data_IF_399304705865
#
_entry.id   IF_399304705865
#
_cell.length_a   1.000
_cell.length_b   1.000
_cell.length_c   1.000
_cell.angle_alpha   90.00
_cell.angle_beta   90.00
_cell.angle_gamma   90.00
#
_symmetry.space_group_name_H-M   'P 1'
#
loop_
_entity.id
_entity.type
_entity.pdbx_description
1 polymer ?
#
# COMPACT_ATOMS: atom_id res chain seq x y z
N UNK A 1 67.29 -28.89 -25.06
CA UNK A 1 66.51 -27.14 -25.33
C UNK A 1 64.78 -27.28 -25.13
N UNK A 2 64.08 -26.57 -24.34
CA UNK A 2 62.36 -26.17 -24.49
C UNK A 2 61.17 -27.16 -25.07
N UNK A 3 60.78 -27.03 -23.81
CA UNK A 3 59.21 -26.12 -23.91
C UNK A 3 58.67 -26.76 -24.76
N UNK A 4 57.29 -26.81 -24.39
CA UNK A 4 56.18 -27.19 -23.20
C UNK A 4 54.83 -27.19 -23.79
N UNK A 5 54.05 -27.54 -22.84
CA UNK A 5 52.19 -26.83 -22.71
C UNK A 5 51.68 -27.21 -23.73
N UNK A 6 50.56 -28.07 -23.06
CA UNK A 6 49.66 -27.65 -23.01
C UNK A 6 47.91 -28.81 -22.93
N UNK A 7 47.38 -29.03 -21.65
CA UNK A 7 45.76 -29.21 -21.40
C UNK A 7 44.70 -28.58 -22.13
N UNK A 8 43.71 -28.89 -22.55
CA UNK A 8 42.57 -28.66 -22.52
C UNK A 8 41.43 -29.77 -23.00
N UNK A 9 40.58 -29.82 -22.04
CA UNK A 9 39.14 -30.50 -22.04
C UNK A 9 38.00 -30.46 -20.93
N UNK A 10 37.55 -28.91 -21.57
CA UNK A 10 36.56 -28.63 -20.15
C UNK A 10 35.80 -27.87 -21.18
N UNK A 11 35.04 -27.95 -22.31
CA UNK A 11 34.46 -26.92 -22.56
C UNK A 11 33.09 -27.40 -23.14
N UNK A 12 32.67 -28.67 -23.28
CA UNK A 12 31.48 -28.55 -23.91
C UNK A 12 30.19 -28.93 -22.46
N UNK A 13 30.17 -28.84 -21.07
CA UNK A 13 29.47 -29.15 -20.34
C UNK A 13 28.75 -27.85 -20.25
N UNK A 14 29.23 -26.52 -20.48
CA UNK A 14 28.36 -25.25 -20.35
C UNK A 14 27.26 -24.97 -21.61
N UNK A 15 27.14 -25.39 -22.20
CA UNK A 15 26.23 -25.21 -23.05
C UNK A 15 24.94 -25.74 -23.09
N UNK A 16 24.78 -26.57 -22.46
CA UNK A 16 23.61 -27.52 -22.36
C UNK A 16 22.46 -26.66 -20.97
N UNK A 17 23.52 -26.45 -19.89
CA UNK A 17 22.71 -25.62 -18.76
C UNK A 17 22.47 -24.30 -19.46
N UNK A 18 23.59 -23.19 -20.66
CA UNK A 18 22.76 -22.11 -20.94
C UNK A 18 21.41 -22.34 -22.05
N UNK A 19 21.50 -23.53 -22.74
CA UNK A 19 20.29 -23.92 -23.37
C UNK A 19 19.12 -23.84 -22.56
N UNK A 20 19.51 -24.66 -21.22
CA UNK A 20 17.88 -25.24 -20.01
C UNK A 20 17.79 -24.04 -19.71
N UNK A 21 18.52 -23.01 -19.46
CA UNK A 21 18.21 -21.64 -18.60
C UNK A 21 17.54 -20.69 -19.47
N UNK A 22 17.71 -20.77 -20.73
CA UNK A 22 16.95 -20.04 -22.37
C UNK A 22 15.60 -20.41 -22.22
N UNK A 23 15.47 -21.68 -22.01
CA UNK A 23 14.33 -22.59 -22.07
C UNK A 23 13.76 -22.43 -21.37
N UNK A 24 14.08 -22.23 -19.74
CA UNK A 24 12.63 -22.10 -18.98
C UNK A 24 12.50 -20.49 -18.55
N UNK A 25 13.72 -19.14 -19.15
CA UNK A 25 13.20 -18.06 -19.60
C UNK A 25 12.22 -18.01 -20.31
N UNK A 26 12.43 -18.14 -21.69
CA UNK A 26 11.21 -19.09 -22.56
C UNK A 26 10.02 -19.26 -22.31
N UNK A 27 9.94 -20.68 -21.84
CA UNK A 27 8.56 -20.75 -21.05
C UNK A 27 7.72 -19.68 -19.60
N UNK A 28 8.45 -18.92 -18.95
CA UNK A 28 8.35 -18.36 -17.83
C UNK A 28 7.50 -16.94 -18.64
N UNK A 29 8.49 -16.76 -20.26
CA UNK A 29 7.80 -15.73 -20.72
C UNK A 29 6.35 -15.98 -21.62
N UNK A 30 6.56 -16.94 -22.35
CA UNK A 30 5.03 -17.70 -22.56
C UNK A 30 3.99 -18.14 -22.03
N UNK A 31 4.37 -18.41 -19.94
CA UNK A 31 3.07 -18.36 -19.12
C UNK A 31 2.95 -17.05 -18.83
N UNK A 32 3.79 -15.77 -19.24
CA UNK A 32 3.33 -14.64 -18.27
C UNK A 32 2.70 -13.89 -19.31
N UNK A 33 2.90 -14.42 -21.00
CA UNK A 33 2.08 -14.04 -22.18
C UNK A 33 0.98 -14.27 -22.24
N UNK A 34 0.55 -15.30 -21.76
CA UNK A 34 -1.00 -15.78 -21.66
C UNK A 34 -1.58 -15.62 -20.48
N UNK A 35 -1.30 -14.46 -19.03
CA UNK A 35 -1.72 -14.20 -18.23
C UNK A 35 -2.28 -12.68 -18.53
N UNK A 36 -2.15 -12.48 -19.92
CA UNK A 36 -2.84 -10.93 -20.02
C UNK A 36 -4.13 -11.27 -20.63
N UNK A 37 -5.20 -10.82 -19.92
CA UNK A 37 -6.83 -10.59 -19.56
C UNK A 37 -6.50 -10.15 -21.31
N UNK A 38 -7.09 -10.42 -22.42
CA UNK A 38 -7.74 -9.92 -23.59
C UNK A 38 -9.49 -9.71 -23.25
N UNK A 39 -9.67 -8.48 -23.67
CA UNK A 39 -11.04 -8.05 -23.91
C UNK A 39 -11.69 -7.15 -22.05
N UNK A 40 -11.10 -6.51 -21.96
CA UNK A 40 -11.91 -5.58 -20.65
C UNK A 40 -13.04 -4.85 -21.16
N UNK A 41 -14.33 -5.33 -20.94
CA UNK A 41 -15.53 -4.78 -21.65
C UNK A 41 -16.29 -3.34 -21.04
N UNK A 42 -15.26 -2.29 -22.11
CA UNK A 42 -15.67 -1.10 -21.49
C UNK A 42 -17.20 -0.37 -21.34
N UNK A 43 -17.81 -0.85 -20.75
CA UNK A 43 -18.94 -0.48 -20.47
C UNK A 43 -19.38 -0.38 -18.93
N UNK A 44 -18.78 0.05 -18.19
CA UNK A 44 -19.05 -0.07 -16.62
C UNK A 44 -17.94 0.62 -15.91
N UNK A 45 -17.42 1.52 -16.70
CA UNK A 45 -16.48 2.45 -15.92
C UNK A 45 -16.89 3.21 -15.12
N UNK A 46 -17.11 3.22 -14.33
CA UNK A 46 -17.10 4.52 -13.51
C UNK A 46 -15.64 4.94 -13.22
N UNK A 47 -15.60 6.01 -13.76
CA UNK A 47 -14.13 6.64 -13.68
C UNK A 47 -13.95 7.40 -12.53
N UNK A 48 -12.63 6.58 -11.84
CA UNK A 48 -12.00 7.49 -10.65
C UNK A 48 -10.69 6.93 -11.11
N UNK A 49 -9.63 8.34 -11.25
CA UNK A 49 -8.27 7.69 -11.72
C UNK A 49 -7.69 7.24 -10.33
N UNK A 50 -8.10 6.86 -8.93
CA UNK A 50 -7.98 6.77 -7.92
C UNK A 50 -7.88 5.16 -7.65
N UNK A 51 -6.47 4.81 -7.48
CA UNK A 51 -6.28 3.41 -7.44
C UNK A 51 -6.51 3.29 -5.52
N UNK A 52 -6.92 2.22 -5.45
CA UNK A 52 -7.56 1.98 -4.12
C UNK A 52 -6.75 0.89 -3.25
N UNK A 53 -6.32 1.50 -2.63
CA UNK A 53 -5.06 0.40 -1.88
C UNK A 53 -5.65 -0.30 -0.60
N UNK A 54 -5.40 -1.51 -0.67
CA UNK A 54 -6.18 -2.24 0.67
C UNK A 54 -5.42 -3.43 1.18
N UNK A 55 -5.15 -3.48 2.09
CA UNK A 55 -3.95 -4.28 3.20
C UNK A 55 -4.78 -5.72 3.03
N UNK A 56 -4.62 -6.87 2.41
CA UNK A 56 -5.20 -8.09 2.82
C UNK A 56 -4.26 -9.02 3.82
N UNK A 57 -4.49 -9.43 4.88
CA UNK A 57 -3.98 -10.41 5.52
C UNK A 57 -4.68 -11.90 5.66
N UNK A 58 -3.62 -12.68 5.45
CA UNK A 58 -4.65 -14.11 5.35
C UNK A 58 -3.39 -15.30 5.86
N UNK A 59 -3.84 -15.62 7.21
CA UNK A 59 -2.82 -16.87 7.70
C UNK A 59 -1.40 -16.26 8.03
N UNK A 60 -1.82 -14.97 8.55
CA UNK A 60 -0.61 -14.33 8.88
C UNK A 60 0.80 -13.29 8.08
N UNK A 61 0.06 -13.63 7.01
CA UNK A 61 0.33 -12.85 5.22
C UNK A 61 0.08 -11.89 5.01
N UNK A 62 0.49 -10.46 5.33
CA UNK A 62 -0.16 -9.44 4.37
C UNK A 62 0.41 -9.19 3.44
N UNK A 63 -0.40 -8.52 2.46
CA UNK A 63 -0.04 -8.15 1.02
C UNK A 63 -0.54 -6.72 1.21
N UNK A 64 -0.24 -6.04 0.25
CA UNK A 64 -0.89 -4.46 -0.02
C UNK A 64 -1.48 -4.45 -1.51
N UNK A 65 -2.30 -4.20 -2.06
CA UNK A 65 -3.00 -4.69 -3.26
C UNK A 65 -3.63 -3.37 -3.79
N UNK A 66 -3.18 -2.45 -4.96
CA UNK A 66 -3.99 -0.85 -5.44
C UNK A 66 -4.50 -1.89 -6.53
N UNK A 67 -5.96 -1.28 -6.09
CA UNK A 67 -6.88 -1.75 -7.36
C UNK A 67 -7.89 -0.70 -7.94
N UNK A 68 -7.76 -0.56 -9.09
CA UNK A 68 -8.17 0.31 -10.46
C UNK A 68 -9.35 0.24 -10.66
N UNK A 69 -9.75 -0.30 -10.79
CA UNK A 69 -11.21 -1.47 -11.29
C UNK A 69 -12.19 -1.88 -9.80
N UNK A 70 -12.89 -0.64 -10.15
CA UNK A 70 -14.11 -1.24 -8.58
C UNK A 70 -15.06 -2.95 -8.68
N UNK A 71 -14.73 -3.15 -10.18
CA UNK A 71 -15.65 -4.59 -10.28
C UNK A 71 -14.39 -5.47 -9.35
N UNK A 72 -12.59 -5.62 -9.88
CA UNK A 72 -12.08 -6.26 -8.75
C UNK A 72 -12.59 -6.14 -7.06
N UNK A 73 -12.43 -4.75 -7.09
CA UNK A 73 -13.67 -5.00 -5.57
C UNK A 73 -14.15 -5.50 -4.73
N UNK A 74 -15.70 -5.24 -6.05
CA UNK A 74 -16.36 -6.02 -5.48
C UNK A 74 -16.70 -7.71 -5.76
N UNK A 75 -15.75 -8.18 -6.18
CA UNK A 75 -15.90 -9.83 -6.57
C UNK A 75 -14.75 -9.81 -5.49
N UNK A 76 -13.42 -9.04 -4.30
CA UNK A 76 -13.01 -9.37 -4.06
C UNK A 76 -13.98 -9.45 -2.14
N UNK A 77 -15.05 -8.32 -2.74
CA UNK A 77 -15.86 -8.40 -1.08
C UNK A 77 -16.97 -9.26 -1.18
N UNK A 78 -17.54 -9.56 -2.37
CA UNK A 78 -18.31 -10.54 -2.85
C UNK A 78 -17.99 -12.33 -1.82
N UNK A 79 -16.52 -12.16 -2.42
CA UNK A 79 -15.66 -13.96 -2.44
C UNK A 79 -15.18 -13.51 -0.72
N UNK A 80 -15.14 -12.38 -0.01
CA UNK A 80 -15.00 -13.00 1.58
C UNK A 80 -16.17 -12.24 2.45
N UNK A 81 -17.59 -12.24 1.69
CA UNK A 81 -18.56 -12.01 2.18
C UNK A 81 -19.02 -10.23 3.34
N UNK A 82 -17.67 -9.33 2.63
CA UNK A 82 -17.75 -7.89 2.88
C UNK A 82 -18.95 -7.23 2.37
N UNK A 83 -19.84 -7.05 3.45
CA UNK A 83 -21.42 -5.80 2.95
C UNK A 83 -20.71 -4.11 2.97
N UNK A 84 -19.89 -3.81 3.07
CA UNK A 84 -18.92 -2.52 3.45
C UNK A 84 -18.37 -2.32 2.05
N UNK A 85 -18.37 -1.18 1.68
CA UNK A 85 -17.25 -0.19 0.71
C UNK A 85 -15.85 -0.51 1.72
N UNK A 86 -14.54 -0.79 0.57
CA UNK A 86 -13.87 -0.90 0.68
C UNK A 86 -12.81 0.50 0.26
N UNK A 87 -12.26 1.29 0.92
CA UNK A 87 -11.45 2.86 0.92
C UNK A 87 -10.18 2.71 0.91
N UNK A 88 -9.34 3.59 0.19
CA UNK A 88 -7.69 3.33 -0.15
C UNK A 88 -7.65 3.54 1.63
N UNK A 89 -6.62 2.45 2.44
CA UNK A 89 -6.11 2.45 3.51
C UNK A 89 -6.83 1.67 4.43
N UNK A 90 -7.66 0.59 3.88
CA UNK A 90 -8.14 -0.30 4.15
C UNK A 90 -7.70 -1.97 4.87
N UNK A 91 -7.77 -2.26 5.84
CA UNK A 91 -6.68 -3.30 5.82
C UNK A 91 -7.91 -4.58 5.96
N UNK A 92 -8.01 -5.58 5.13
CA UNK A 92 -8.98 -6.68 5.39
C UNK A 92 -8.40 -7.98 6.16
N UNK A 93 -8.72 -8.53 7.22
CA UNK A 93 -7.92 -9.58 7.94
C UNK A 93 -9.16 -10.26 7.89
N UNK A 94 -8.62 -11.93 6.74
CA UNK A 94 -9.22 -12.88 6.77
C UNK A 94 -9.55 -14.47 8.00
N UNK A 95 -9.41 -14.66 8.84
CA UNK A 95 -9.73 -15.58 9.64
C UNK A 95 -10.71 -16.81 8.58
N UNK A 96 -9.96 -18.04 9.65
CA UNK A 96 -11.10 -19.34 8.95
C UNK A 96 -12.69 -19.11 9.31
N UNK A 97 -13.28 -18.46 10.37
CA UNK A 97 -15.04 -18.01 10.88
C UNK A 97 -15.09 -16.56 10.08
N UNK A 98 -14.11 -15.67 10.03
CA UNK A 98 -14.68 -14.66 9.79
C UNK A 98 -13.81 -13.81 9.14
N UNK A 99 -14.37 -12.36 8.39
CA UNK A 99 -13.48 -11.79 7.58
C UNK A 99 -13.57 -10.37 8.51
N UNK A 100 -12.59 -9.55 8.95
CA UNK A 100 -12.76 -8.18 9.56
C UNK A 100 -11.94 -6.82 8.73
N UNK A 101 -12.60 -6.20 8.94
CA UNK A 101 -11.99 -4.78 8.03
C UNK A 101 -11.77 -4.08 9.23
N UNK A 102 -10.74 -3.86 9.05
CA UNK A 102 -9.97 -2.12 10.34
C UNK A 102 -8.57 -1.12 8.90
N UNK A 103 -8.38 -0.64 9.63
CA UNK A 103 -7.39 0.57 9.15
C UNK A 103 -5.89 0.23 8.95
N UNK A 104 -5.46 0.52 7.38
CA UNK A 104 -3.54 0.09 7.59
C UNK A 104 -3.56 1.24 8.56
N UNK A 105 -1.86 0.94 9.19
CA UNK A 105 -1.07 1.78 10.03
C UNK A 105 -0.85 3.01 9.06
N UNK A 106 -0.95 4.38 10.09
CA UNK A 106 -0.80 5.64 9.17
C UNK A 106 0.37 5.89 8.97
N UNK A 107 1.93 5.40 9.35
CA UNK A 107 2.77 5.09 8.40
C UNK A 107 2.66 4.38 6.88
N UNK A 108 1.86 2.96 6.85
CA UNK A 108 1.54 2.83 5.70
C UNK A 108 0.50 3.76 4.94
N UNK A 109 -0.19 4.07 5.35
CA UNK A 109 -0.77 5.13 4.66
C UNK A 109 -0.52 6.21 3.92
N UNK A 110 0.58 6.98 4.92
CA UNK A 110 1.58 7.98 4.50
C UNK A 110 2.74 7.47 3.35
N UNK A 111 2.79 6.14 3.14
CA UNK A 111 3.42 5.79 2.50
C UNK A 111 3.19 5.55 1.09
N UNK A 112 2.02 5.16 1.34
CA UNK A 112 1.11 5.22 0.20
C UNK A 112 0.66 6.23 -0.86
N UNK A 113 0.64 7.65 0.09
CA UNK A 113 -0.55 8.73 0.17
C UNK A 113 -1.60 8.99 0.31
N UNK A 114 -2.12 8.11 0.97
CA UNK A 114 -2.94 8.30 1.46
C UNK A 114 -2.97 8.96 2.80
N UNK A 115 -4.26 9.96 2.91
CA UNK A 115 -4.19 10.93 3.69
C UNK A 115 -4.42 10.59 5.12
N UNK A 116 -4.09 11.20 6.21
CA UNK A 116 -4.55 10.95 7.89
C UNK A 116 -5.87 12.17 7.84
N UNK A 117 -7.05 11.41 8.34
CA UNK A 117 -8.08 12.79 8.45
C UNK A 117 -7.97 13.23 10.09
N UNK A 118 -7.84 14.34 10.71
CA UNK A 118 -7.28 15.09 11.26
C UNK A 118 -8.52 14.66 12.34
N UNK A 119 -10.04 14.55 11.99
CA UNK A 119 -10.65 15.06 12.97
C UNK A 119 -10.77 13.01 13.75
N UNK A 120 -11.33 12.15 12.55
CA UNK A 120 -10.91 10.81 12.90
C UNK A 120 -9.69 10.45 13.53
N UNK A 121 -8.65 10.72 13.45
CA UNK A 121 -6.66 10.45 13.65
C UNK A 121 -6.73 10.00 15.39
N UNK A 122 -6.36 8.75 15.76
CA UNK A 122 -6.53 8.05 16.70
C UNK A 122 -4.62 8.92 17.11
N UNK A 123 -4.83 9.01 18.71
CA UNK A 123 -3.12 9.13 18.72
C UNK A 123 -2.00 8.48 17.90
N UNK A 124 -2.31 7.33 17.83
CA UNK A 124 -0.94 6.61 17.14
C UNK A 124 -0.90 6.86 15.58
N UNK A 125 -2.14 7.43 15.08
CA UNK A 125 -2.25 8.08 13.24
C UNK A 125 -1.49 9.11 13.76
N UNK A 126 -1.47 10.09 14.73
CA UNK A 126 -0.87 11.47 14.81
C UNK A 126 0.80 11.68 15.02
N UNK A 127 0.89 9.97 15.49
CA UNK A 127 2.44 10.37 16.10
C UNK A 127 3.14 9.51 14.92
N UNK A 128 2.54 8.71 14.28
CA UNK A 128 3.10 8.22 12.64
C UNK A 128 2.99 9.56 11.82
N UNK A 129 2.76 11.02 12.08
CA UNK A 129 2.99 12.17 10.98
C UNK A 129 4.58 12.79 11.18
N UNK A 130 5.78 13.03 10.58
CA UNK A 130 6.64 13.15 10.65
C UNK A 130 7.03 14.66 11.88
N UNK A 131 7.53 14.39 12.79
CA UNK A 131 7.78 15.38 13.76
C UNK A 131 6.37 15.57 14.73
N UNK A 132 5.59 14.68 15.02
CA UNK A 132 4.41 14.73 16.03
C UNK A 132 5.24 13.75 16.83
N UNK A 133 5.19 13.88 18.38
CA UNK A 133 5.76 13.14 19.05
C UNK A 133 4.37 12.84 19.93
N UNK A 134 4.89 12.03 21.29
CA UNK A 134 3.42 11.91 21.88
C UNK A 134 2.56 13.49 22.51
N UNK A 135 3.51 14.20 23.21
CA UNK A 135 3.52 15.51 23.77
C UNK A 135 1.89 16.23 22.25
N UNK A 136 2.77 16.51 21.32
CA UNK A 136 1.82 17.18 20.05
C UNK A 136 0.33 16.42 19.78
N UNK A 137 0.85 14.91 19.98
CA UNK A 137 -0.49 14.19 19.20
C UNK A 137 -1.02 14.29 20.57
N UNK A 138 -1.42 14.39 21.68
CA UNK A 138 -1.76 14.96 22.60
C UNK A 138 -3.02 16.15 22.92
N UNK A 139 -1.54 17.30 22.45
CA UNK A 139 -2.47 18.55 22.42
C UNK A 139 -3.22 18.36 21.44
N UNK A 140 -3.02 18.27 19.86
CA UNK A 140 -3.83 17.92 18.99
C UNK A 140 -5.48 17.64 19.63
N UNK A 141 -5.08 16.30 19.89
CA UNK A 141 -6.54 15.39 20.03
C UNK A 141 -6.95 16.69 21.60
N UNK A 142 -6.82 17.24 22.79
CA UNK A 142 -7.17 17.84 23.50
C UNK A 142 -7.78 19.24 22.56
N UNK A 143 -7.47 19.74 22.04
CA UNK A 143 -7.32 20.85 21.57
C UNK A 143 -8.92 20.61 20.30
N UNK A 144 -8.99 19.67 19.54
CA UNK A 144 -9.82 19.13 18.80
C UNK A 144 -11.16 18.42 19.71
N UNK A 145 -10.70 18.40 20.55
CA UNK A 145 -11.88 18.07 21.56
C UNK A 145 -12.52 19.57 22.44
N UNK A 146 -11.95 20.56 22.25
CA UNK A 146 -12.35 21.82 22.86
C UNK A 146 -12.70 22.44 22.25
N UNK A 147 -12.57 22.33 20.60
CA UNK A 147 -13.38 23.02 19.62
C UNK A 147 -14.06 22.32 18.94
N UNK A 148 -14.57 21.00 19.00
CA UNK A 148 -15.43 19.59 18.49
C UNK A 148 -14.49 18.98 17.51
N UNK A 149 -14.44 19.75 16.26
CA UNK A 149 -13.72 19.45 14.94
C UNK A 149 -12.97 20.73 14.26
N UNK A 150 -12.18 20.23 13.73
CA UNK A 150 -11.46 21.39 12.78
C UNK A 150 -12.23 21.60 11.39
N UNK A 151 -12.20 23.22 11.33
CA UNK A 151 -12.68 23.43 10.43
C UNK A 151 -12.02 23.58 9.38
N UNK A 152 -10.95 24.02 9.66
CA UNK A 152 -9.46 23.95 8.47
C UNK A 152 -7.97 23.52 8.98
N UNK A 153 -7.39 23.21 8.43
CA UNK A 153 -5.71 22.49 8.68
C UNK A 153 -5.13 23.58 9.69
N UNK A 154 -5.25 24.77 8.85
CA UNK A 154 -4.69 26.06 9.63
C UNK A 154 -5.04 26.36 10.91
N UNK A 155 -6.06 25.68 11.47
CA UNK A 155 -6.22 25.91 13.00
C UNK A 155 -5.45 25.37 13.69
N UNK A 156 -4.04 24.06 12.76
CA UNK A 156 -3.49 23.94 14.05
C UNK A 156 -2.07 24.60 14.35
N UNK A 157 -2.11 25.43 13.99
CA UNK A 157 -1.28 26.75 14.19
C UNK A 157 -1.61 26.99 15.70
N UNK A 158 -2.45 27.40 16.14
CA UNK A 158 -2.94 27.68 17.65
C UNK A 158 -3.01 26.57 18.47
N UNK A 159 -2.30 25.43 18.18
CA UNK A 159 -1.59 24.60 18.92
C UNK A 159 -0.01 24.54 19.52
N UNK A 160 0.10 24.95 20.77
CA UNK A 160 1.69 25.41 21.30
C UNK A 160 2.53 24.28 20.74
N UNK A 161 3.78 24.40 19.90
CA UNK A 161 4.75 23.94 19.39
C UNK A 161 4.29 23.42 18.22
N UNK A 162 3.36 24.01 17.37
CA UNK A 162 3.48 23.32 15.72
C UNK A 162 3.13 24.77 15.44
N UNK A 163 4.67 25.02 14.96
CA UNK A 163 4.61 26.11 13.69
C UNK A 163 4.86 25.33 12.30
N UNK A 164 5.10 26.52 11.51
CA UNK A 164 4.84 26.88 9.89
C UNK A 164 5.59 25.34 9.57
N UNK A 165 6.60 24.70 9.91
CA UNK A 165 7.69 23.43 9.37
C UNK A 165 6.47 22.37 9.60
N UNK A 166 5.93 22.54 11.12
CA UNK A 166 5.18 20.82 11.11
C UNK A 166 3.87 21.19 10.68
N UNK A 167 3.19 22.73 10.96
CA UNK A 167 1.79 23.08 9.50
C UNK A 167 1.97 22.39 8.17
N UNK A 168 3.22 22.68 8.03
CA UNK A 168 3.62 22.42 6.58
C UNK A 168 3.22 20.89 6.22
N UNK A 169 4.60 20.25 7.21
CA UNK A 169 4.29 18.37 7.19
C UNK A 169 2.77 17.97 7.10
N UNK A 170 2.02 18.29 8.59
CA UNK A 170 0.55 18.13 8.28
C UNK A 170 -0.30 18.12 7.07
N UNK A 171 -0.30 19.11 6.87
CA UNK A 171 -0.87 19.93 5.13
C UNK A 171 -0.48 18.77 4.01
N UNK A 172 0.65 18.21 4.39
CA UNK A 172 1.20 17.43 2.99
C UNK A 172 0.56 15.97 3.31
N UNK A 173 0.21 15.42 4.40
CA UNK A 173 -0.03 13.76 4.96
C UNK A 173 -1.86 13.56 5.42
N UNK A 174 -2.07 14.92 5.91
CA UNK A 174 -3.28 14.76 6.88
C UNK A 174 -4.22 15.74 5.66
N UNK A 175 -5.71 15.60 5.78
CA UNK A 175 -7.20 16.07 5.41
C UNK A 175 -7.91 16.00 6.55
N UNK A 176 -9.29 17.33 6.30
CA UNK A 176 -10.00 16.95 7.21
C UNK A 176 -11.18 15.93 6.68
N UNK A 177 -11.53 15.24 7.70
CA UNK A 177 -13.18 14.23 6.94
C UNK A 177 -13.91 14.36 8.52
#
# INVERSE_FOLDING_TARGET
>A
MHMGILQRSSASENNNSVLYLALLCLLYLLVTSNYLPTSFNSKNLVDTDETIFVEISKDGIATVEGFENTQVLNEIKSKYGLHQDLKSGDKITIKEKETLVSKLSARKRISLGIPIGLNSASFEDLKAIPGLGDELATRIIGYRASIGEFESIDELDNIEGIGKKKLAIIKKVGNLD
#
